data_IF_126501375232
#
_entry.id   IF_126501375232
#
_cell.length_a   1.000
_cell.length_b   1.000
_cell.length_c   1.000
_cell.angle_alpha   90.00
_cell.angle_beta   90.00
_cell.angle_gamma   90.00
#
_symmetry.space_group_name_H-M   'P 1'
#
loop_
_entity.id
_entity.type
_entity.pdbx_description
1 polymer ?
#
# COMPACT_ATOMS: atom_id res chain seq x y z
N UNK A 1 5.69 21.22 13.15
CA UNK A 1 4.50 19.91 13.36
C UNK A 1 3.60 19.44 12.48
N UNK A 2 3.33 20.46 11.75
CA UNK A 2 2.21 19.87 10.84
C UNK A 2 2.71 19.05 9.73
N UNK A 3 4.01 18.78 9.09
CA UNK A 3 4.62 18.00 8.54
C UNK A 3 5.07 16.80 9.07
N UNK A 4 5.70 16.75 10.43
CA UNK A 4 5.73 15.36 10.89
C UNK A 4 4.89 14.34 11.50
N UNK A 5 3.70 15.37 11.77
CA UNK A 5 2.02 14.27 12.03
C UNK A 5 1.46 13.77 10.40
N UNK A 6 1.89 14.78 9.63
CA UNK A 6 1.62 14.39 8.44
C UNK A 6 2.44 12.96 7.60
N UNK A 7 3.54 12.39 7.58
CA UNK A 7 4.14 11.74 7.77
C UNK A 7 4.47 10.82 8.42
N UNK A 8 3.69 10.97 9.78
CA UNK A 8 3.41 10.26 10.90
C UNK A 8 2.18 9.14 10.46
N UNK A 9 0.82 9.89 10.14
CA UNK A 9 -0.12 9.54 9.69
C UNK A 9 -0.63 9.07 8.16
N UNK A 10 0.60 9.05 7.36
CA UNK A 10 0.53 8.44 6.43
C UNK A 10 1.08 6.95 6.17
N UNK A 11 2.31 6.97 7.21
CA UNK A 11 2.91 5.60 7.83
C UNK A 11 2.08 5.01 8.53
N UNK A 12 1.05 5.31 9.10
CA UNK A 12 0.26 4.29 10.06
C UNK A 12 -1.14 4.32 9.17
N UNK A 13 -1.51 5.17 8.11
CA UNK A 13 -2.50 5.03 7.06
C UNK A 13 -2.33 3.36 5.94
N UNK A 14 -0.88 3.85 5.84
CA UNK A 14 -0.21 2.39 4.87
C UNK A 14 -0.16 1.18 5.55
N UNK A 15 0.47 1.27 6.98
CA UNK A 15 0.23 0.14 7.70
C UNK A 15 -0.74 -0.33 8.00
N UNK A 16 -2.58 0.50 8.21
CA UNK A 16 -3.53 -0.33 8.43
C UNK A 16 -4.18 -0.96 6.91
N UNK A 17 -4.12 0.02 5.99
CA UNK A 17 -4.21 -0.81 4.56
C UNK A 17 -3.50 -2.56 4.62
N UNK A 18 -2.43 -2.47 4.50
CA UNK A 18 -1.84 -3.78 4.80
C UNK A 18 -2.07 -4.78 5.89
N UNK A 19 -2.35 -4.23 7.28
CA UNK A 19 -3.30 -4.58 8.34
C UNK A 19 -4.63 -5.53 7.69
N UNK A 20 -5.45 -4.71 7.41
CA UNK A 20 -6.69 -4.63 6.71
C UNK A 20 -6.60 -5.77 5.53
N UNK A 21 -6.02 -5.73 5.03
CA UNK A 21 -5.83 -6.77 3.75
C UNK A 21 -5.74 -8.29 4.01
N UNK A 22 -5.14 -8.62 5.28
CA UNK A 22 -4.65 -9.80 5.87
C UNK A 22 -6.43 -10.81 6.02
N UNK A 23 -7.47 -9.72 7.02
CA UNK A 23 -8.04 -10.69 7.08
C UNK A 23 -9.60 -10.60 6.05
N UNK A 24 -9.04 -9.76 5.02
CA UNK A 24 -9.90 -9.91 3.52
C UNK A 24 -9.51 -10.80 2.64
N UNK A 25 -8.04 -11.07 3.10
CA UNK A 25 -7.18 -12.43 2.14
C UNK A 25 -7.96 -13.34 2.75
N UNK A 26 -8.48 -13.69 4.04
CA UNK A 26 -8.57 -15.10 5.21
C UNK A 26 -10.26 -14.84 4.24
N UNK A 27 -11.02 -14.18 4.64
CA UNK A 27 -12.25 -14.23 4.66
C UNK A 27 -12.74 -14.30 2.68
N UNK A 28 -11.61 -14.06 1.72
CA UNK A 28 -12.06 -14.61 0.65
C UNK A 28 -11.79 -16.21 -0.21
N UNK A 29 -10.52 -16.29 1.07
CA UNK A 29 -9.67 -17.77 0.29
C UNK A 29 -10.59 -18.94 1.68
N UNK A 30 -10.98 -18.32 2.79
CA UNK A 30 -12.11 -18.87 4.05
C UNK A 30 -12.66 -20.09 3.85
N UNK A 31 -13.48 -20.39 2.50
CA UNK A 31 -14.16 -21.16 2.15
C UNK A 31 -13.48 -22.05 1.35
N UNK A 32 -12.50 -22.25 1.19
CA UNK A 32 -11.72 -23.02 0.59
C UNK A 32 -11.07 -24.28 1.81
N UNK A 33 -10.93 -23.66 3.26
CA UNK A 33 -10.23 -23.97 3.93
C UNK A 33 -11.44 -24.31 5.14
N UNK A 34 -11.34 -25.11 6.27
CA UNK A 34 -12.25 -25.46 7.59
C UNK A 34 -12.42 -23.94 8.15
N UNK A 35 -13.10 -23.19 8.09
CA UNK A 35 -13.15 -21.78 8.46
C UNK A 35 -12.30 -21.07 9.83
N UNK A 36 -11.73 -20.30 9.83
CA UNK A 36 -11.09 -19.74 10.61
C UNK A 36 -11.94 -18.88 11.95
N UNK A 37 -11.40 -18.98 12.69
CA UNK A 37 -12.05 -18.58 13.99
C UNK A 37 -11.54 -17.00 14.19
N UNK A 38 -11.73 -16.42 15.31
CA UNK A 38 -11.49 -15.02 15.58
C UNK A 38 -10.03 -14.75 15.56
N UNK A 39 -9.50 -15.89 17.06
CA UNK A 39 -7.99 -16.19 17.17
C UNK A 39 -6.39 -16.34 15.94
N UNK A 40 -7.16 -16.94 14.60
CA UNK A 40 -6.38 -17.12 13.65
C UNK A 40 -6.10 -15.78 12.77
N UNK A 41 -7.90 -14.90 12.48
CA UNK A 41 -7.25 -13.28 11.84
C UNK A 41 -6.77 -12.58 13.47
N UNK A 42 -6.33 -12.69 14.34
CA UNK A 42 -5.78 -12.01 15.65
C UNK A 42 -4.21 -12.26 15.04
N UNK A 43 -3.91 -13.51 14.98
CA UNK A 43 -2.20 -14.28 14.88
C UNK A 43 -1.82 -13.84 13.58
N UNK A 44 -2.40 -13.89 12.02
CA UNK A 44 -2.15 -13.51 11.30
C UNK A 44 -1.96 -11.85 11.18
N UNK A 45 -2.67 -11.54 11.73
CA UNK A 45 -2.61 -9.53 11.84
C UNK A 45 -1.42 -9.97 12.55
N UNK A 46 -0.79 -10.18 13.56
CA UNK A 46 -0.32 -9.56 14.39
C UNK A 46 1.02 -9.93 14.22
N UNK A 47 1.68 -11.52 13.53
CA UNK A 47 2.45 -12.21 13.37
C UNK A 47 3.08 -10.84 12.27
N UNK A 48 2.52 -10.64 10.91
CA UNK A 48 2.33 -10.33 9.89
C UNK A 48 3.07 -8.63 10.03
N UNK A 49 2.56 -8.25 11.22
CA UNK A 49 2.76 -6.67 11.46
C UNK A 49 4.21 -6.35 11.55
N UNK A 50 5.40 -6.86 12.09
CA UNK A 50 6.50 -6.61 11.21
C UNK A 50 6.87 -6.24 10.07
N UNK A 51 6.37 -7.02 9.02
CA UNK A 51 6.69 -7.13 7.38
C UNK A 51 6.08 -5.56 6.51
N UNK A 52 4.73 -6.09 7.69
CA UNK A 52 3.56 -4.78 7.25
C UNK A 52 4.66 -3.47 7.58
N UNK A 53 5.22 -2.99 8.57
CA UNK A 53 5.65 -1.96 8.95
C UNK A 53 6.73 -1.70 8.34
N UNK A 54 7.94 -2.91 7.73
CA UNK A 54 8.56 -2.46 7.61
C UNK A 54 8.28 -1.71 5.90
N UNK A 55 7.59 -2.35 5.42
CA UNK A 55 6.82 -2.03 3.90
C UNK A 55 6.12 -0.86 3.88
N UNK A 56 5.07 -0.41 4.87
CA UNK A 56 4.70 1.22 5.23
C UNK A 56 5.81 1.78 5.50
N UNK A 57 7.06 1.29 5.97
CA UNK A 57 8.53 2.49 6.39
C UNK A 57 9.01 2.83 4.40
N UNK A 58 8.87 1.67 3.69
CA UNK A 58 9.74 1.79 2.66
C UNK A 58 8.55 2.70 1.66
N UNK A 59 7.68 2.57 1.71
CA UNK A 59 6.56 3.63 0.98
C UNK A 59 5.98 5.07 1.77
N UNK A 60 6.72 5.29 3.32
CA UNK A 60 6.77 6.31 3.48
C UNK A 60 7.90 7.11 2.98
N UNK A 61 9.13 6.81 2.79
CA UNK A 61 10.31 7.12 2.30
C UNK A 61 10.43 8.08 2.07
N UNK A 62 9.55 8.06 0.55
CA UNK A 62 9.58 8.76 -0.50
C UNK A 62 8.81 9.83 -0.33
N UNK A 63 7.66 10.09 -0.03
CA UNK A 63 6.91 11.24 0.89
C UNK A 63 7.96 11.94 1.84
N UNK A 64 8.69 11.03 2.88
CA UNK A 64 9.26 12.04 3.69
C UNK A 64 10.62 12.45 3.05
N UNK A 65 11.20 12.33 2.06
CA UNK A 65 12.33 12.25 1.47
C UNK A 65 11.52 14.13 0.68
N UNK A 66 10.27 13.91 0.22
CA UNK A 66 10.02 15.29 -0.21
C UNK A 66 9.50 15.85 0.19
N UNK A 67 8.86 15.61 1.69
CA UNK A 67 8.36 16.61 2.40
C UNK A 67 9.48 17.73 2.91
N UNK A 68 11.07 16.86 3.14
CA UNK A 68 12.00 17.08 3.54
C UNK A 68 12.93 18.05 2.57
N UNK A 69 12.57 17.76 1.65
CA UNK A 69 12.98 18.60 0.11
C UNK A 69 12.30 19.99 0.42
N UNK A 70 10.91 20.39 0.57
CA UNK A 70 9.92 20.96 0.92
C UNK A 70 10.43 22.15 1.76
N UNK A 71 11.28 21.58 2.69
CA UNK A 71 11.31 22.55 3.95
C UNK A 71 12.60 23.74 3.35
N UNK A 72 13.15 23.62 2.24
CA UNK A 72 14.46 24.13 1.59
C UNK A 72 13.74 25.03 0.23
N UNK A 73 12.81 24.40 -0.52
CA UNK A 73 12.34 24.99 -1.54
C UNK A 73 11.01 25.71 -1.51
N UNK A 74 10.52 26.74 -1.65
CA UNK A 74 9.11 27.47 -1.43
C UNK A 74 8.36 27.02 -2.63
N UNK A 75 9.07 27.41 -3.51
CA UNK A 75 8.36 26.83 -4.89
C UNK A 75 8.41 25.63 -5.26
N UNK A 76 8.52 24.56 -4.36
CA UNK A 76 8.51 22.97 -4.62
C UNK A 76 6.96 22.50 -5.03
N UNK A 77 6.72 21.69 -5.90
CA UNK A 77 5.27 21.51 -6.39
C UNK A 77 4.84 19.78 -5.58
N UNK A 78 5.31 20.19 -4.56
CA UNK A 78 5.36 18.88 -3.60
C UNK A 78 3.76 18.03 -3.54
N UNK A 79 2.46 18.95 -3.91
CA UNK A 79 1.14 18.28 -3.68
C UNK A 79 1.19 17.60 -4.83
N UNK A 80 1.70 17.93 -6.33
CA UNK A 80 1.79 17.23 -7.53
C UNK A 80 2.13 16.00 -7.30
N UNK A 81 3.27 16.11 -7.30
CA UNK A 81 4.57 15.17 -7.09
C UNK A 81 3.53 13.93 -6.57
N UNK A 82 2.63 14.34 -4.78
CA UNK A 82 2.83 13.19 -4.42
C UNK A 82 0.93 12.64 -4.41
N UNK A 83 0.93 13.22 -4.96
CA UNK A 83 -0.66 12.91 -5.92
C UNK A 83 -0.50 11.77 -6.52
N UNK A 84 0.35 12.11 -7.82
CA UNK A 84 1.09 11.09 -8.63
C UNK A 84 1.44 9.72 -8.29
N UNK A 85 2.61 10.48 -6.79
CA UNK A 85 2.62 8.89 -6.19
C UNK A 85 1.89 8.05 -5.65
N UNK A 86 0.84 8.63 -5.04
CA UNK A 86 -0.29 7.47 -4.78
C UNK A 86 -0.85 7.16 -4.99
N UNK A 87 -1.69 7.72 -6.38
CA UNK A 87 -2.06 6.78 -7.32
C UNK A 87 -0.95 5.79 -7.64
N UNK A 88 0.44 5.59 -7.65
CA UNK A 88 0.80 4.96 -7.88
C UNK A 88 1.13 3.66 -6.82
N UNK A 89 1.32 4.22 -6.08
CA UNK A 89 1.26 3.50 -5.13
C UNK A 89 -0.01 2.56 -4.53
N UNK A 90 -0.84 2.87 -4.40
CA UNK A 90 -2.14 2.59 -4.30
C UNK A 90 -2.40 1.44 -5.38
N UNK A 91 -1.85 1.82 -6.84
CA UNK A 91 -1.89 0.82 -7.86
C UNK A 91 -1.08 -0.48 -7.46
N UNK A 92 0.15 -0.30 -7.08
CA UNK A 92 0.72 -1.87 -6.23
C UNK A 92 0.40 -2.02 -5.54
N UNK A 93 0.16 -1.96 -4.54
CA UNK A 93 -0.95 -2.20 -3.20
C UNK A 93 -2.23 -3.08 -3.74
N UNK A 94 -3.18 -2.62 -4.26
CA UNK A 94 -3.95 -2.46 -4.94
C UNK A 94 -4.14 -3.81 -5.76
N UNK A 95 -3.03 -4.25 -6.98
CA UNK A 95 -2.46 -5.35 -8.28
C UNK A 95 -2.16 -6.24 -7.18
N UNK A 96 -1.14 -6.08 -6.64
CA UNK A 96 -0.28 -7.06 -5.87
C UNK A 96 -1.46 -7.56 -4.90
N UNK A 97 -2.62 -7.08 -3.85
CA UNK A 97 -3.34 -8.11 -3.28
C UNK A 97 -4.43 -8.71 -4.15
N UNK A 98 -4.69 -8.20 -5.11
CA UNK A 98 -6.32 -8.80 -5.88
C UNK A 98 -5.43 -9.96 -6.32
N UNK A 99 -4.08 -9.86 -7.13
CA UNK A 99 -3.29 -11.02 -8.00
C UNK A 99 -3.12 -12.13 -6.67
N UNK A 100 -2.47 -11.71 -5.82
CA UNK A 100 -2.47 -12.71 -4.75
C UNK A 100 -3.39 -13.94 -4.27
N UNK A 101 -4.81 -12.70 -4.37
CA UNK A 101 -5.80 -13.90 -3.69
C UNK A 101 -6.47 -14.19 -4.81
N UNK A 102 -6.31 -13.71 -6.23
CA UNK A 102 -6.62 -14.97 -7.03
C UNK A 102 -5.51 -16.15 -7.20
N UNK A 103 -3.91 -15.95 -7.44
CA UNK A 103 -3.22 -17.16 -7.45
C UNK A 103 -3.29 -17.99 -6.04
N UNK A 104 -3.70 -17.57 -4.90
CA UNK A 104 -4.28 -18.14 -4.16
C UNK A 104 -4.99 -19.45 -4.24
N UNK A 105 -6.08 -18.49 -4.52
CA UNK A 105 -7.46 -19.34 -5.47
C UNK A 105 -7.00 -20.53 -6.33
N UNK A 106 -6.14 -20.40 -6.85
CA UNK A 106 -5.73 -21.55 -8.05
C UNK A 106 -4.79 -23.00 -7.57
N UNK A 107 -3.57 -21.99 -7.22
CA UNK A 107 -2.38 -22.50 -6.76
C UNK A 107 -2.20 -22.69 -5.17
N UNK A 108 -2.65 -22.17 -4.39
CA UNK A 108 -2.72 -22.85 -3.22
C UNK A 108 -1.46 -22.03 -2.48
N UNK A 109 -0.32 -21.11 -3.48
CA UNK A 109 0.16 -20.87 -2.77
C UNK A 109 -0.01 -18.48 -2.95
N UNK A 110 0.65 -17.71 -2.48
CA UNK A 110 0.68 -16.36 -2.52
C UNK A 110 1.96 -16.32 -3.70
N UNK A 111 1.72 -14.87 -3.99
CA UNK A 111 2.75 -13.94 -5.31
C UNK A 111 3.87 -14.42 -4.53
N UNK A 112 5.18 -14.87 -5.33
CA UNK A 112 6.54 -14.74 -5.02
C UNK A 112 7.45 -14.38 -6.76
N UNK A 113 8.57 -14.65 -6.30
CA UNK A 113 9.11 -15.09 -7.68
C UNK A 113 9.01 -16.20 -8.46
N UNK A 114 8.42 -17.08 -8.19
CA UNK A 114 8.07 -18.15 -9.28
C UNK A 114 7.22 -17.90 -10.32
N UNK A 115 6.35 -16.34 -10.10
CA UNK A 115 5.34 -15.83 -11.14
C UNK A 115 5.98 -15.29 -12.58
N UNK A 116 7.46 -15.01 -12.01
CA UNK A 116 8.45 -14.59 -13.01
C UNK A 116 8.81 -15.72 -14.48
N UNK A 117 8.24 -17.15 -13.94
CA UNK A 117 8.49 -18.41 -14.67
C UNK A 117 7.64 -18.23 -15.62
N UNK A 118 5.88 -17.26 -15.26
CA UNK A 118 4.87 -18.01 -16.09
C UNK A 118 4.53 -16.55 -17.24
N UNK A 119 5.32 -15.40 -16.63
CA UNK A 119 5.62 -14.00 -18.08
C UNK A 119 5.99 -14.36 -18.85
N UNK A 120 6.43 -15.55 -18.75
CA UNK A 120 7.16 -16.43 -20.68
C UNK A 120 6.53 -16.85 -21.47
N UNK A 121 5.03 -17.81 -20.52
CA UNK A 121 3.82 -18.45 -21.42
C UNK A 121 2.71 -17.54 -20.71
N UNK A 122 2.41 -16.72 -21.23
CA UNK A 122 1.55 -15.75 -20.71
C UNK A 122 -0.27 -16.55 -21.21
N UNK A 123 0.16 -16.80 -22.23
CA UNK A 123 -1.67 -17.54 -23.17
C UNK A 123 -1.59 -18.85 -22.36
N UNK A 124 -0.80 -19.59 -21.96
CA UNK A 124 -1.02 -20.84 -21.39
C UNK A 124 -1.50 -20.83 -19.61
N UNK A 125 -0.69 -19.34 -19.13
CA UNK A 125 -1.53 -18.81 -17.47
C UNK A 125 -3.01 -18.50 -17.59
N UNK A 126 -3.32 -17.91 -18.77
CA UNK A 126 -5.00 -17.34 -19.20
C UNK A 126 -5.75 -18.46 -19.73
N UNK A 127 -5.10 -19.55 -20.32
CA UNK A 127 -5.96 -20.47 -20.98
C UNK A 127 -7.37 -21.50 -20.20
N UNK A 128 -6.63 -21.30 -18.85
CA UNK A 128 -7.83 -22.07 -17.72
C UNK A 128 -8.38 -20.77 -17.25
N UNK A 129 -8.21 -19.64 -17.26
CA UNK A 129 -9.11 -18.71 -16.50
C UNK A 129 -10.12 -18.08 -17.64
N UNK A 130 -11.67 -17.86 -16.98
CA UNK A 130 -12.73 -17.36 -17.73
C UNK A 130 -12.70 -16.05 -17.96
N UNK A 131 -13.02 -15.45 -19.01
CA UNK A 131 -13.02 -14.05 -19.27
C UNK A 131 -13.89 -13.56 -17.83
N UNK A 132 -14.72 -14.16 -17.63
CA UNK A 132 -15.30 -13.01 -16.14
C UNK A 132 -14.80 -13.03 -15.09
N UNK A 133 -13.85 -13.98 -15.01
CA UNK A 133 -13.23 -13.97 -13.59
C UNK A 133 -12.05 -13.23 -13.88
N UNK A 134 -11.36 -12.79 -15.03
CA UNK A 134 -10.75 -11.83 -15.27
C UNK A 134 -11.17 -10.11 -15.10
N UNK A 135 -12.77 -9.99 -15.77
CA UNK A 135 -13.40 -8.96 -15.59
C UNK A 135 -13.81 -8.43 -13.96
N UNK A 136 -13.88 -9.18 -13.59
CA UNK A 136 -14.40 -8.94 -12.36
C UNK A 136 -12.91 -8.80 -10.85
N UNK A 137 -11.27 -9.10 -11.74
CA UNK A 137 -10.34 -8.70 -11.06
C UNK A 137 -9.76 -7.46 -11.64
N UNK A 138 -10.22 -7.48 -12.42
CA UNK A 138 -9.42 -5.82 -13.42
C UNK A 138 -11.10 -4.81 -12.29
N UNK A 139 -11.86 -5.24 -12.13
CA UNK A 139 -12.67 -4.17 -11.37
C UNK A 139 -12.57 -4.38 -10.16
N UNK A 140 -12.05 -5.17 -9.28
CA UNK A 140 -11.85 -5.37 -8.15
C UNK A 140 -10.59 -4.18 -7.91
N UNK A 141 -9.69 -4.49 -8.70
CA UNK A 141 -8.24 -3.32 -8.92
C UNK A 141 -8.42 -1.87 -9.01
N UNK A 142 -9.32 -1.46 -9.96
CA UNK A 142 -9.60 -0.03 -9.94
C UNK A 142 -10.31 -0.10 -9.20
N UNK A 143 -11.51 -0.65 -8.13
CA UNK A 143 -12.05 -0.20 -6.83
C UNK A 143 -11.60 -0.04 -6.27
N UNK A 144 -10.08 -1.41 -5.82
CA UNK A 144 -8.73 -0.60 -4.51
C UNK A 144 -8.38 0.67 -4.87
N UNK A 145 -7.57 0.98 -6.09
CA UNK A 145 -6.60 1.65 -6.31
C UNK A 145 -7.85 3.08 -6.08
N UNK A 146 -8.89 3.19 -6.59
CA UNK A 146 -9.97 3.91 -6.38
C UNK A 146 -9.64 4.53 -4.80
N UNK A 147 -10.58 3.74 -3.94
CA UNK A 147 -10.13 3.38 -2.24
C UNK A 147 -8.78 4.24 -1.95
N UNK A 148 -8.26 3.78 -1.80
CA UNK A 148 -6.61 3.57 -1.81
C UNK A 148 -6.31 4.83 -1.71
N UNK A 149 -6.32 5.67 -3.16
CA UNK A 149 -5.83 6.66 -3.70
C UNK A 149 -6.46 7.63 -2.89
N UNK A 150 -8.00 7.40 -2.99
CA UNK A 150 -8.74 8.32 -1.80
C UNK A 150 -8.70 8.55 -0.79
N UNK A 151 -8.26 7.41 -0.05
CA UNK A 151 -7.79 7.49 1.38
C UNK A 151 -6.45 8.34 1.77
N UNK A 152 -5.33 7.86 0.64
CA UNK A 152 -4.37 9.00 0.73
C UNK A 152 -4.30 10.27 0.63
N UNK A 153 -5.04 10.71 -0.46
CA UNK A 153 -5.06 12.03 -0.83
C UNK A 153 -5.83 12.31 0.17
N UNK A 154 -7.22 11.86 0.76
CA UNK A 154 -7.92 12.57 1.98
C UNK A 154 -6.89 12.89 3.00
N UNK A 155 -5.87 12.18 3.38
CA UNK A 155 -4.97 12.68 4.89
C UNK A 155 -3.89 13.71 4.52
N UNK A 156 -3.81 14.13 3.20
CA UNK A 156 -2.46 15.17 2.35
C UNK A 156 -3.36 16.49 3.00
N UNK A 157 -2.63 16.94 3.73
CA UNK A 157 -2.79 18.60 4.53
C UNK A 157 -3.67 19.72 3.19
N UNK A 158 -4.27 20.49 3.17
CA UNK A 158 -4.50 21.32 2.07
C UNK A 158 -3.08 22.61 2.06
N UNK A 159 -2.36 23.06 3.40
CA UNK A 159 -1.61 23.39 3.29
C UNK A 159 -0.01 23.00 4.18
N UNK A 160 0.58 22.73 2.92
CA UNK A 160 2.55 22.18 3.50
C UNK A 160 3.24 23.13 2.98
N UNK A 161 2.89 24.70 4.15
CA UNK A 161 3.44 25.67 3.80
C UNK A 161 5.32 25.50 3.89
N UNK A 162 6.37 26.05 3.77
CA UNK A 162 7.66 26.09 3.87
C UNK A 162 7.94 26.34 5.34
N UNK A 163 8.74 26.06 5.61
CA UNK A 163 8.72 26.30 7.45
C UNK A 163 9.42 27.12 7.91
N UNK A 164 9.06 28.42 8.76
CA UNK A 164 10.06 29.48 8.94
C UNK A 164 11.05 29.49 9.51
N UNK A 165 10.92 27.98 10.23
CA UNK A 165 12.58 27.64 11.27
C UNK A 165 12.83 26.83 10.84
N UNK A 166 13.74 26.80 9.24
CA UNK A 166 14.11 25.58 8.39
C UNK A 166 14.80 24.70 8.91
N UNK A 167 15.93 25.03 9.91
CA UNK A 167 17.06 23.98 10.77
C UNK A 167 16.38 23.10 11.91
N UNK A 168 15.37 23.55 12.75
CA UNK A 168 14.44 23.26 13.49
C UNK A 168 13.26 21.95 12.62
N UNK A 169 13.03 22.27 11.86
CA UNK A 169 11.77 21.24 10.72
C UNK A 169 12.57 20.50 10.36
N UNK A 170 14.35 20.62 9.83
CA UNK A 170 14.90 19.76 9.32
C UNK A 170 15.44 19.02 10.54
N UNK A 171 16.12 19.51 11.69
CA UNK A 171 16.10 18.37 13.02
C UNK A 171 15.07 17.83 13.52
N UNK A 172 13.99 18.00 13.34
CA UNK A 172 12.27 17.02 14.02
C UNK A 172 11.93 15.96 12.84
N UNK A 173 12.57 16.16 11.34
CA UNK A 173 11.96 15.62 10.68
C UNK A 173 13.35 14.11 10.43
N UNK A 174 14.38 14.77 10.67
CA UNK A 174 15.72 13.54 11.10
C UNK A 174 15.73 12.51 12.03
N UNK A 175 14.94 13.39 13.62
CA UNK A 175 14.34 12.38 14.80
C UNK A 175 13.44 11.65 14.28
N UNK A 176 12.92 12.15 13.46
CA UNK A 176 11.73 10.70 12.91
C UNK A 176 11.93 9.63 12.30
N UNK A 177 12.93 9.80 11.61
CA UNK A 177 13.29 8.65 10.34
C UNK A 177 14.57 8.11 10.40
N UNK A 178 15.40 8.33 11.98
CA UNK A 178 16.17 7.84 12.32
C UNK A 178 15.78 6.81 13.43
#
# INVERSE_FOLDING_TARGET
>A
MKKIAYISLYFFTVLLIFILQKPLFMLYNGSIEKGFGFADYMQVMVHGASLDAATAGYLTAFPFLLVLISIWFRKFPLKKILYGYYILAAALISIIFVVDMALYTFWGFKLDASVFLYIDSPKEALASVSVGFILLRVLAILLLIALNSWVLLKITPSVLTATRKRIAGTAGMLLLGG
#
